data_IF_395470145634
#
_entry.id   IF_395470145634
#
_cell.length_a   1.000
_cell.length_b   1.000
_cell.length_c   1.000
_cell.angle_alpha   90.00
_cell.angle_beta   90.00
_cell.angle_gamma   90.00
#
_symmetry.space_group_name_H-M   'P 1'
#
loop_
_entity.id
_entity.type
_entity.pdbx_description
1 polymer ?
#
# COMPACT_ATOMS: atom_id res chain seq x y z
N UNK A 1 2.05 -2.66 24.48
CA UNK A 1 3.13 -3.09 23.26
C UNK A 1 2.71 -2.91 22.01
N UNK A 2 1.07 -2.81 21.52
CA UNK A 2 0.28 -2.63 20.15
C UNK A 2 0.49 -1.19 19.54
N UNK A 3 0.59 -0.40 20.42
CA UNK A 3 0.77 1.29 20.09
C UNK A 3 2.01 1.39 18.83
N UNK A 4 3.52 0.64 19.46
CA UNK A 4 4.22 1.40 18.56
C UNK A 4 4.43 1.07 16.66
N UNK A 5 3.57 -0.05 16.74
CA UNK A 5 3.46 -0.69 15.37
C UNK A 5 2.90 0.22 14.44
N UNK A 6 1.70 0.83 14.84
CA UNK A 6 0.57 1.81 14.61
C UNK A 6 1.39 3.10 14.64
N UNK A 7 2.39 3.23 14.76
CA UNK A 7 3.09 4.37 14.03
C UNK A 7 3.88 4.49 12.76
N UNK A 8 4.04 2.91 12.45
CA UNK A 8 4.88 2.43 11.17
C UNK A 8 3.88 2.13 10.15
N UNK A 9 3.95 3.40 9.11
CA UNK A 9 3.40 2.88 8.06
C UNK A 9 2.18 2.19 7.96
N UNK A 10 1.12 2.12 8.51
CA UNK A 10 -0.27 1.55 8.01
C UNK A 10 -0.47 1.12 6.32
N UNK A 11 -0.75 0.41 5.80
CA UNK A 11 -0.72 -0.05 4.79
C UNK A 11 -1.89 -0.70 4.35
N UNK A 12 -2.50 -0.46 2.91
CA UNK A 12 -3.69 -0.74 2.38
C UNK A 12 -3.49 -1.39 1.21
N UNK A 13 -3.43 -2.63 0.48
CA UNK A 13 -1.95 -3.14 -1.27
C UNK A 13 -3.76 -4.21 -1.46
N UNK A 14 -3.70 -2.96 -2.68
CA UNK A 14 -5.27 -3.77 -3.31
C UNK A 14 -4.51 -4.74 -4.58
N UNK A 15 -4.78 -5.90 -5.04
CA UNK A 15 -4.43 -7.24 -5.32
C UNK A 15 -4.98 -7.22 -6.45
N UNK A 16 -5.93 -6.66 -6.77
CA UNK A 16 -6.75 -6.53 -8.29
C UNK A 16 -6.68 -5.84 -9.22
N UNK A 17 -6.80 -6.02 -10.68
CA UNK A 17 -6.65 -5.01 -11.36
C UNK A 17 -7.81 -4.03 -11.25
N UNK A 18 -7.18 -2.95 -11.89
CA UNK A 18 -8.97 -2.42 -11.84
C UNK A 18 -10.27 -2.70 -12.65
N UNK A 19 -9.93 -3.37 -13.87
CA UNK A 19 -10.65 -4.24 -14.56
C UNK A 19 -11.59 -5.32 -13.91
N UNK A 20 -11.29 -5.93 -12.48
CA UNK A 20 -11.84 -7.42 -12.17
C UNK A 20 -12.88 -7.15 -11.85
N UNK A 21 -13.98 -8.33 -11.58
CA UNK A 21 -15.32 -8.17 -11.12
C UNK A 21 -15.02 -7.58 -9.86
N UNK A 22 -16.23 -6.52 -9.18
CA UNK A 22 -15.84 -6.23 -8.19
C UNK A 22 -15.72 -7.28 -6.65
N UNK A 23 -17.04 -8.89 -7.07
CA UNK A 23 -17.12 -9.60 -5.96
C UNK A 23 -15.47 -10.28 -5.32
N UNK A 24 -14.73 -9.99 -6.70
CA UNK A 24 -13.07 -10.54 -7.13
C UNK A 24 -12.16 -9.87 -6.19
N UNK A 25 -12.26 -8.19 -5.77
CA UNK A 25 -11.32 -7.78 -5.40
C UNK A 25 -10.97 -7.85 -3.71
N UNK A 26 -9.74 -8.03 -3.96
CA UNK A 26 -8.95 -8.42 -2.73
C UNK A 26 -8.06 -6.91 -2.69
N UNK A 27 -7.76 -7.02 -1.24
CA UNK A 27 -6.90 -5.89 -0.58
C UNK A 27 -7.06 -6.78 0.35
N UNK A 28 -5.25 -6.41 1.50
CA UNK A 28 -5.16 -6.47 2.73
C UNK A 28 -4.82 -5.48 3.44
N UNK A 29 -4.94 -5.63 4.45
CA UNK A 29 -4.61 -4.22 5.13
C UNK A 29 -3.11 -5.26 6.09
N UNK A 30 -2.34 -4.02 6.24
CA UNK A 30 -0.77 -4.40 6.75
C UNK A 30 -0.18 -2.73 7.48
N UNK A 31 0.94 -3.70 8.14
CA UNK A 31 1.99 -2.40 8.69
C UNK A 31 3.05 -2.95 8.30
N UNK A 32 4.19 -1.82 8.18
CA UNK A 32 5.51 -2.15 8.06
C UNK A 32 6.10 -1.98 9.65
N UNK A 33 7.27 -3.02 9.19
CA UNK A 33 8.02 -3.86 10.56
C UNK A 33 9.32 -3.25 10.35
N UNK A 34 10.00 -2.86 9.14
CA UNK A 34 11.47 -2.25 9.08
C UNK A 34 11.64 -1.60 9.97
N UNK A 35 11.08 -0.49 10.09
CA UNK A 35 11.24 0.68 11.38
C UNK A 35 11.28 0.08 12.81
N UNK A 36 11.22 -1.16 12.78
CA UNK A 36 11.28 -2.15 14.69
C UNK A 36 12.78 -2.45 14.58
N UNK A 37 13.28 -2.80 15.99
CA UNK A 37 14.13 -3.16 16.13
C UNK A 37 14.00 -4.52 16.01
N UNK A 38 14.98 -5.52 15.75
CA UNK A 38 15.16 -6.98 15.66
C UNK A 38 14.53 -7.93 16.53
N UNK A 39 14.70 -7.58 17.31
CA UNK A 39 13.31 -8.43 18.98
C UNK A 39 12.64 -8.24 18.34
N UNK A 40 12.02 -6.91 18.08
CA UNK A 40 10.34 -6.69 18.31
C UNK A 40 10.04 -7.14 16.48
N UNK A 41 11.01 -6.63 15.56
CA UNK A 41 10.54 -7.52 14.23
C UNK A 41 10.29 -9.44 14.23
N UNK A 42 11.23 -10.31 15.08
CA UNK A 42 10.97 -11.66 15.18
C UNK A 42 10.04 -11.49 15.99
N UNK A 43 9.36 -11.03 17.14
CA UNK A 43 8.30 -10.86 17.31
C UNK A 43 6.87 -11.34 16.50
N UNK A 44 7.31 -9.79 15.77
CA UNK A 44 5.88 -9.72 14.74
C UNK A 44 6.18 -11.01 13.44
N UNK A 45 7.20 -11.30 13.18
CA UNK A 45 7.27 -12.42 12.12
C UNK A 45 6.71 -14.09 12.55
N UNK A 46 6.53 -14.13 14.22
CA UNK A 46 6.69 -15.29 14.83
C UNK A 46 5.03 -15.43 14.96
N UNK A 47 4.08 -14.13 14.88
CA UNK A 47 2.90 -13.83 15.59
C UNK A 47 1.75 -13.73 14.20
N UNK A 48 2.13 -13.46 13.07
CA UNK A 48 1.60 -13.19 11.68
C UNK A 48 2.74 -13.46 10.33
N UNK A 49 1.66 -13.70 9.73
CA UNK A 49 2.54 -14.11 8.31
C UNK A 49 3.09 -12.30 7.63
N UNK A 50 4.03 -12.52 7.27
CA UNK A 50 4.72 -11.49 6.95
C UNK A 50 5.61 -11.44 6.03
N UNK A 51 5.15 -10.89 4.37
CA UNK A 51 6.24 -10.89 3.39
C UNK A 51 7.34 -9.70 3.04
N UNK A 52 8.12 -9.07 2.24
CA UNK A 52 8.53 -9.02 2.23
C UNK A 52 7.90 -8.54 0.29
N UNK A 53 7.99 -7.53 0.55
CA UNK A 53 7.65 -6.55 -1.20
C UNK A 53 8.60 -6.22 -1.75
N UNK A 54 8.74 -6.68 -3.46
CA UNK A 54 9.46 -6.57 -4.17
C UNK A 54 10.13 -5.27 -4.68
N UNK A 55 11.16 -4.89 -4.86
CA UNK A 55 11.54 -3.65 -5.20
C UNK A 55 11.37 -3.13 -6.51
N UNK A 56 10.93 -2.09 -6.43
CA UNK A 56 10.47 -1.99 -8.17
C UNK A 56 10.43 -0.18 -8.06
N UNK A 57 10.85 0.25 -9.15
CA UNK A 57 10.53 1.69 -9.68
C UNK A 57 8.91 2.03 -9.27
N UNK A 58 8.55 3.20 -8.54
CA UNK A 58 7.12 3.71 -7.91
C UNK A 58 6.46 5.10 -8.53
N UNK A 59 5.49 5.33 -9.18
CA UNK A 59 5.11 6.49 -9.31
C UNK A 59 4.10 6.47 -7.42
N UNK A 60 4.33 8.14 -7.30
CA UNK A 60 3.99 8.24 -5.79
C UNK A 60 3.46 9.40 -5.72
N UNK A 61 2.33 9.56 -5.24
CA UNK A 61 1.51 10.86 -5.04
C UNK A 61 1.15 10.86 -3.55
N UNK A 62 1.58 12.12 -2.58
CA UNK A 62 1.32 12.41 -1.67
C UNK A 62 -0.01 13.23 -1.69
N UNK A 63 -1.05 12.53 -0.77
CA UNK A 63 -2.82 13.91 -0.46
C UNK A 63 -2.62 14.00 0.46
N UNK A 64 -2.98 15.18 0.92
CA UNK A 64 -3.54 16.33 2.36
C UNK A 64 -4.03 15.31 3.23
N UNK A 65 -3.91 15.55 4.59
CA UNK A 65 -4.92 14.81 5.17
C UNK A 65 -5.41 15.73 5.84
N UNK A 66 -6.42 16.17 5.57
CA UNK A 66 -7.21 17.08 6.61
C UNK A 66 -8.24 16.29 7.40
N UNK A 67 -8.89 15.73 7.16
CA UNK A 67 -10.19 15.07 8.16
C UNK A 67 -10.41 13.68 7.30
N UNK A 68 -11.44 13.10 7.79
CA UNK A 68 -11.90 11.72 7.26
C UNK A 68 -12.30 11.98 5.98
N UNK A 69 -12.97 12.91 5.79
CA UNK A 69 -13.14 13.29 4.02
C UNK A 69 -11.94 13.10 2.81
N UNK A 70 -10.46 13.13 3.71
CA UNK A 70 -9.33 12.83 2.99
C UNK A 70 -9.21 11.13 2.33
N UNK A 71 -9.74 10.15 3.42
CA UNK A 71 -9.90 8.85 2.98
C UNK A 71 -10.58 8.63 1.64
N UNK A 72 -11.67 9.22 1.87
CA UNK A 72 -12.60 9.29 0.25
C UNK A 72 -11.77 9.62 -1.21
N UNK A 73 -11.63 11.26 -0.74
CA UNK A 73 -11.01 12.08 -1.39
C UNK A 73 -9.82 11.58 -2.15
N UNK A 74 -8.68 11.27 -1.45
CA UNK A 74 -7.66 11.08 -1.93
C UNK A 74 -7.56 9.60 -3.02
N UNK A 75 -7.96 8.82 -2.77
CA UNK A 75 -7.89 7.92 -3.89
C UNK A 75 -8.89 8.60 -5.28
N UNK A 76 -10.09 9.03 -4.93
CA UNK A 76 -10.42 9.60 -6.06
C UNK A 76 -10.10 10.63 -7.18
N UNK A 77 -9.15 11.22 -6.34
CA UNK A 77 -7.98 12.09 -7.36
C UNK A 77 -7.08 11.62 -7.87
N UNK A 78 -6.39 10.94 -7.04
CA UNK A 78 -4.59 10.74 -7.33
C UNK A 78 -4.61 9.00 -8.42
N UNK A 79 -5.81 8.19 -8.15
CA UNK A 79 -6.20 7.08 -9.04
C UNK A 79 -5.87 7.83 -10.31
N UNK A 80 -6.69 8.49 -10.88
CA UNK A 80 -6.76 8.94 -11.90
C UNK A 80 -5.81 9.80 -12.83
N UNK A 81 -4.97 10.47 -11.99
CA UNK A 81 -3.95 11.10 -11.86
C UNK A 81 -2.87 9.89 -12.45
N UNK A 82 -2.53 9.14 -11.60
CA UNK A 82 -0.90 8.61 -11.32
C UNK A 82 -1.33 7.51 -12.93
N UNK A 83 -3.03 6.85 -13.15
CA UNK A 83 -3.58 5.67 -14.39
C UNK A 83 -2.69 6.97 -15.70
N UNK A 84 -3.55 8.54 -15.86
CA UNK A 84 -2.99 8.92 -16.99
C UNK A 84 -1.18 9.19 -17.37
N UNK A 85 -0.71 8.87 -16.23
CA UNK A 85 0.75 9.23 -15.97
C UNK A 85 1.26 8.16 -16.32
N UNK A 86 1.00 6.91 -16.23
CA UNK A 86 1.06 5.25 -16.48
C UNK A 86 0.96 5.22 -17.89
N UNK A 87 -0.46 5.48 -18.06
CA UNK A 87 -0.26 5.19 -19.46
C UNK A 87 0.20 6.27 -20.95
N UNK A 88 0.51 7.38 -20.12
CA UNK A 88 1.50 8.10 -21.18
C UNK A 88 3.01 7.71 -20.94
N UNK A 89 3.27 7.28 -19.90
CA UNK A 89 4.69 6.66 -20.46
C UNK A 89 4.64 5.50 -20.39
N UNK A 90 3.50 4.34 -20.82
CA UNK A 90 3.57 2.86 -21.50
C UNK A 90 3.77 2.12 -20.27
N UNK A 91 3.28 2.10 -19.14
CA UNK A 91 3.77 1.57 -17.90
C UNK A 91 2.55 1.34 -17.28
N UNK A 92 2.46 -0.25 -17.05
CA UNK A 92 1.33 -0.86 -15.89
C UNK A 92 1.36 -0.89 -14.57
N UNK A 93 0.74 -0.83 -13.74
CA UNK A 93 0.71 -0.76 -12.74
C UNK A 93 0.70 -2.53 -12.05
N UNK A 94 1.84 -3.32 -11.14
CA UNK A 94 1.58 -4.37 -10.67
C UNK A 94 0.46 -4.70 -9.24
N UNK A 95 0.46 -3.37 -8.49
CA UNK A 95 -0.50 -3.92 -7.45
C UNK A 95 -0.72 -2.16 -7.29
N UNK A 96 -1.94 -1.71 -6.15
CA UNK A 96 -1.67 -0.09 -5.31
C UNK A 96 -1.80 -0.62 -3.86
N UNK A 97 -0.31 0.65 -3.26
CA UNK A 97 -0.24 0.56 -1.86
C UNK A 97 -0.54 1.99 -1.40
N UNK A 98 -1.29 2.10 -0.80
CA UNK A 98 -2.23 3.26 0.29
C UNK A 98 -1.24 2.99 1.79
N UNK A 99 -0.60 4.06 1.62
CA UNK A 99 -0.18 4.28 3.38
C UNK A 99 -0.63 5.51 4.09
N UNK A 100 -0.92 4.96 5.32
CA UNK A 100 -1.55 5.98 6.10
C UNK A 100 -0.97 6.18 7.42
N UNK A 101 -0.80 6.90 7.81
CA UNK A 101 0.33 7.45 9.37
C UNK A 101 -1.01 7.73 9.82
N UNK A 102 -0.49 7.79 11.88
CA UNK A 102 -1.12 7.94 12.73
C UNK A 102 -2.36 8.98 12.28
N UNK A 103 -3.83 8.94 12.69
CA UNK A 103 -5.24 9.25 12.58
C UNK A 103 -4.79 10.29 14.05
N UNK A 104 -4.50 12.06 13.45
CA UNK A 104 -4.96 13.15 13.93
C UNK A 104 -3.43 13.38 14.15
N UNK A 105 -2.20 12.66 14.02
CA UNK A 105 -0.78 12.71 13.70
C UNK A 105 -0.37 12.98 12.04
N UNK A 106 -0.87 12.11 11.16
CA UNK A 106 -0.62 11.66 10.12
C UNK A 106 -1.03 13.78 9.47
N UNK A 107 0.18 13.99 8.41
CA UNK A 107 -0.22 15.13 7.44
C UNK A 107 -1.02 14.64 5.89
N UNK A 108 -0.57 13.57 6.02
CA UNK A 108 -0.91 12.56 3.98
C UNK A 108 -1.15 11.56 3.88
N UNK A 109 -1.91 11.27 3.16
CA UNK A 109 -2.71 9.52 2.73
C UNK A 109 -1.28 9.63 1.55
N UNK A 110 -0.79 8.58 1.48
CA UNK A 110 0.36 8.24 0.41
C UNK A 110 -0.15 7.32 -0.61
N UNK A 111 0.01 7.45 -1.54
CA UNK A 111 -0.56 6.47 -2.90
C UNK A 111 0.40 5.97 -3.61
N UNK A 112 1.07 4.63 -3.20
CA UNK A 112 2.29 4.29 -4.53
C UNK A 112 1.32 2.84 -5.33
N UNK A 113 2.00 3.29 -6.38
CA UNK A 113 2.51 2.84 -7.89
C UNK A 113 3.52 1.84 -8.02
N UNK A 114 4.08 1.01 -7.83
CA UNK A 114 4.53 -0.15 -8.38
C UNK A 114 4.40 0.09 -10.15
N UNK A 115 5.82 0.20 -10.50
CA UNK A 115 5.25 0.03 -12.00
C UNK A 115 7.07 -0.36 -12.10
N UNK A 116 6.82 -1.18 -14.05
CA UNK A 116 8.28 -1.95 -14.31
C UNK A 116 8.32 -2.99 -13.35
N UNK A 117 7.59 -3.73 -12.99
CA UNK A 117 7.47 -4.90 -12.52
C UNK A 117 6.07 -5.94 -12.78
N UNK A 118 5.88 -7.12 -13.05
CA UNK A 118 5.41 -7.99 -13.13
C UNK A 118 4.50 -8.28 -12.10
N UNK A 119 3.04 -8.53 -12.01
CA UNK A 119 2.09 -8.33 -11.12
C UNK A 119 2.26 -9.91 -10.16
N UNK A 120 2.81 -11.01 -10.90
CA UNK A 120 3.26 -12.08 -10.72
C UNK A 120 4.46 -12.33 -9.63
N UNK A 121 5.07 -11.04 -9.24
CA UNK A 121 5.98 -10.41 -8.41
C UNK A 121 5.74 -10.91 -6.94
N UNK A 122 4.19 -10.12 -6.81
CA UNK A 122 3.47 -10.24 -5.57
C UNK A 122 2.99 -11.47 -5.38
N UNK A 123 2.91 -12.57 -6.17
CA UNK A 123 2.28 -13.71 -5.87
C UNK A 123 2.40 -14.29 -4.34
N UNK A 124 3.32 -14.33 -3.68
CA UNK A 124 3.81 -14.04 -2.40
C UNK A 124 2.99 -13.93 -1.56
N UNK A 125 2.41 -12.45 -1.61
CA UNK A 125 1.47 -11.26 -0.92
C UNK A 125 0.13 -12.21 -1.40
N UNK A 126 -0.40 -12.47 -2.37
CA UNK A 126 -1.27 -13.15 -2.77
C UNK A 126 -1.83 -14.67 -2.32
N UNK A 127 -0.92 -15.18 -2.24
CA UNK A 127 -1.22 -16.41 -1.34
C UNK A 127 -0.69 -17.00 0.02
N UNK A 128 -0.40 -15.43 0.92
CA UNK A 128 -0.57 -15.40 1.68
C UNK A 128 -1.65 -15.14 2.54
N UNK A 129 -2.82 -14.88 1.92
CA UNK A 129 -4.50 -14.49 2.35
C UNK A 129 -5.09 -14.41 1.04
#
# INVERSE_FOLDING_TARGET
>A
MALQIWRHGRLAVYLDPPDAPKESLRSILACRIDGLSEGEQATWRASFPGVMLPGSDALIADFPYKNYASFFLAPMKVYPELQKRMLAEGREGAVAIEEYGVIGESERIRIIMPVGIERTAYQPLMDAF
#
